data_IF_001986609393
#
_entry.id   IF_001986609393
#
_cell.length_a   1.000
_cell.length_b   1.000
_cell.length_c   1.000
_cell.angle_alpha   90.00
_cell.angle_beta   90.00
_cell.angle_gamma   90.00
#
_symmetry.space_group_name_H-M   'P 1'
#
loop_
_entity.id
_entity.type
_entity.pdbx_description
1 polymer ?
#
# COMPACT_ATOMS: atom_id res chain seq x y z
N UNK A 1 -20.61 -29.10 24.93
CA UNK A 1 -19.61 -28.88 23.83
C UNK A 1 -20.46 -27.12 23.04
N UNK A 2 -20.20 -26.02 23.58
CA UNK A 2 -20.38 -25.26 22.98
C UNK A 2 -20.14 -23.87 23.09
N UNK A 3 -19.65 -23.74 25.01
CA UNK A 3 -19.04 -22.19 25.12
C UNK A 3 -18.21 -21.45 24.71
N UNK A 4 -17.35 -22.29 24.11
CA UNK A 4 -16.13 -21.25 23.17
C UNK A 4 -15.97 -20.97 21.85
N UNK A 5 -16.77 -21.33 20.57
CA UNK A 5 -17.44 -20.45 19.51
C UNK A 5 -18.10 -19.00 20.06
N UNK A 6 -18.95 -19.28 20.46
CA UNK A 6 -19.90 -18.30 21.03
C UNK A 6 -18.38 -16.87 21.40
N UNK A 7 -17.63 -17.63 21.45
CA UNK A 7 -16.76 -16.32 22.85
C UNK A 7 -15.89 -15.78 21.60
N UNK A 8 -15.48 -16.29 20.87
CA UNK A 8 -14.04 -15.82 19.90
C UNK A 8 -15.00 -15.37 18.85
N UNK A 9 -16.31 -14.76 18.32
CA UNK A 9 -16.91 -14.16 17.48
C UNK A 9 -16.64 -12.61 17.52
N UNK A 10 -16.74 -12.00 18.79
CA UNK A 10 -16.40 -10.42 19.00
C UNK A 10 -14.89 -10.41 18.44
N UNK A 11 -13.29 -11.49 19.02
CA UNK A 11 -12.58 -11.17 18.28
C UNK A 11 -12.23 -11.18 17.10
N UNK A 12 -13.03 -11.84 16.70
CA UNK A 12 -13.26 -12.15 14.48
C UNK A 12 -14.00 -10.46 14.26
N UNK A 13 -14.65 -10.16 14.76
CA UNK A 13 -15.21 -9.05 14.02
C UNK A 13 -14.20 -7.80 14.23
N UNK A 14 -13.82 -8.09 15.79
CA UNK A 14 -12.12 -6.77 16.32
C UNK A 14 -11.23 -6.73 14.95
N UNK A 15 -10.65 -7.92 14.34
CA UNK A 15 -9.71 -7.94 13.61
C UNK A 15 -10.01 -7.26 12.41
N UNK A 16 -11.52 -7.90 12.29
CA UNK A 16 -12.38 -7.64 10.76
C UNK A 16 -12.56 -6.19 10.66
N UNK A 17 -12.94 -5.60 11.92
CA UNK A 17 -12.82 -3.68 12.08
C UNK A 17 -11.78 -3.23 12.07
N UNK A 18 -10.42 -3.60 12.84
CA UNK A 18 -9.09 -2.90 12.42
C UNK A 18 -8.60 -2.84 11.48
N UNK A 19 -9.12 -4.18 10.72
CA UNK A 19 -8.34 -4.14 9.19
C UNK A 19 -8.92 -3.07 8.47
N UNK A 20 -9.96 -2.93 8.54
CA UNK A 20 -11.05 -2.02 7.37
C UNK A 20 -10.90 -0.13 8.12
N UNK A 21 -10.53 -0.66 9.48
CA UNK A 21 -9.83 0.79 10.05
C UNK A 21 -8.39 1.41 9.73
N UNK A 22 -7.68 0.31 9.56
CA UNK A 22 -5.95 0.83 9.02
C UNK A 22 -6.22 1.22 7.60
N UNK A 23 -6.95 0.80 6.42
CA UNK A 23 -7.36 1.35 5.46
C UNK A 23 -7.00 3.19 4.89
N UNK A 24 -7.56 4.12 6.60
CA UNK A 24 -7.36 5.11 6.79
C UNK A 24 -5.56 5.86 6.90
N UNK A 25 -5.10 5.03 7.50
CA UNK A 25 -3.16 5.58 7.31
C UNK A 25 -2.95 5.25 5.71
N UNK A 26 -3.66 4.71 5.55
CA UNK A 26 -3.28 3.91 3.61
C UNK A 26 -3.55 4.94 2.92
N UNK A 27 -4.57 5.37 2.97
CA UNK A 27 -5.37 6.31 1.67
C UNK A 27 -5.61 7.68 2.01
N UNK A 28 -5.94 8.26 3.60
CA UNK A 28 -5.91 9.17 3.71
C UNK A 28 -4.44 10.49 3.39
N UNK A 29 -3.27 10.03 3.69
CA UNK A 29 -1.87 10.80 3.33
C UNK A 29 -2.22 11.26 1.92
N UNK A 30 -2.15 9.82 0.83
CA UNK A 30 -2.22 10.37 -0.41
C UNK A 30 -3.11 11.23 -1.28
N UNK A 31 -4.47 10.83 -0.83
CA UNK A 31 -5.50 11.91 -0.95
C UNK A 31 -5.19 13.72 -0.65
N UNK A 32 -4.33 13.68 0.75
CA UNK A 32 -4.28 15.02 1.02
C UNK A 32 -3.09 15.57 0.40
N UNK A 33 -2.64 14.57 0.05
CA UNK A 33 -0.76 15.71 -1.08
C UNK A 33 -0.94 16.76 -1.20
N UNK A 34 -1.76 17.35 -2.24
CA UNK A 34 -1.92 18.30 -3.19
C UNK A 34 -2.66 19.41 -2.12
N UNK A 35 -3.40 19.10 -1.07
CA UNK A 35 -3.68 19.98 0.40
C UNK A 35 -2.52 20.56 0.63
N UNK A 36 -1.59 19.52 0.92
CA UNK A 36 -0.28 19.87 1.70
C UNK A 36 0.64 20.55 1.19
N UNK A 37 0.74 20.18 -0.48
CA UNK A 37 1.64 20.67 -1.21
C UNK A 37 1.17 22.51 -1.47
N UNK A 38 0.16 22.54 -1.46
CA UNK A 38 -0.95 24.38 -2.01
C UNK A 38 -0.71 24.91 -0.18
N UNK A 39 -0.85 24.17 0.54
CA UNK A 39 -1.26 24.53 2.00
C UNK A 39 0.24 24.49 2.97
N UNK A 40 0.75 24.29 2.54
CA UNK A 40 2.43 24.46 3.59
C UNK A 40 3.23 24.40 2.55
N UNK A 41 3.52 24.32 1.32
CA UNK A 41 4.56 24.34 0.42
C UNK A 41 5.74 23.89 0.55
N UNK A 42 4.85 22.06 1.20
CA UNK A 42 5.84 21.22 1.07
C UNK A 42 5.73 20.18 -0.57
N UNK A 43 6.67 19.95 -0.98
CA UNK A 43 7.82 19.68 -2.30
C UNK A 43 7.14 18.22 -2.28
N UNK A 44 7.43 17.72 -3.26
CA UNK A 44 6.62 16.49 -3.92
C UNK A 44 7.37 15.46 -3.48
N UNK A 45 8.95 15.28 -3.70
CA UNK A 45 9.96 15.03 -3.11
C UNK A 45 9.81 14.08 -1.50
N UNK A 46 9.11 15.43 -0.84
CA UNK A 46 8.60 15.73 0.81
C UNK A 46 7.69 14.85 1.01
N UNK A 47 6.79 14.65 0.50
CA UNK A 47 5.40 13.71 0.72
C UNK A 47 5.68 12.70 -0.41
N UNK A 48 6.55 12.32 -1.09
CA UNK A 48 6.82 10.91 -1.45
C UNK A 48 7.91 10.46 0.00
N UNK A 49 8.63 10.74 0.27
CA UNK A 49 9.26 10.76 1.75
C UNK A 49 8.53 10.15 2.78
N UNK A 50 7.33 10.96 3.09
CA UNK A 50 5.81 10.15 4.11
C UNK A 50 5.77 9.07 3.40
N UNK A 51 5.61 8.64 2.50
CA UNK A 51 5.16 7.09 2.34
C UNK A 51 6.45 6.26 2.50
N UNK A 52 7.32 6.79 1.77
CA UNK A 52 9.08 6.22 2.33
C UNK A 52 8.79 5.71 3.86
N UNK A 53 8.68 6.37 4.81
CA UNK A 53 8.82 6.87 6.39
C UNK A 53 7.60 5.55 6.42
N UNK A 54 6.47 5.84 6.25
CA UNK A 54 5.54 4.54 6.81
C UNK A 54 6.04 3.23 6.19
N UNK A 55 6.40 2.79 5.11
CA UNK A 55 6.70 1.38 4.38
C UNK A 55 8.44 1.06 5.28
N UNK A 56 9.28 2.06 5.37
CA UNK A 56 10.38 1.55 6.15
C UNK A 56 9.77 1.32 7.40
N UNK A 57 9.07 2.04 8.42
CA UNK A 57 8.99 2.15 9.43
C UNK A 57 8.22 0.42 9.95
N UNK A 58 7.09 0.32 8.89
CA UNK A 58 6.65 -0.72 8.78
C UNK A 58 7.41 -2.36 8.94
N UNK A 59 8.16 -1.95 7.50
CA UNK A 59 9.42 -3.29 7.28
C UNK A 59 10.42 -3.48 8.75
N UNK A 60 11.08 -2.07 9.04
CA UNK A 60 11.29 -2.39 10.65
C UNK A 60 10.67 -3.20 11.85
N UNK A 61 9.69 -2.97 11.99
CA UNK A 61 8.35 -3.75 13.02
C UNK A 61 8.14 -4.73 12.80
N UNK A 62 8.10 -5.37 11.13
CA UNK A 62 8.19 -6.79 10.67
C UNK A 62 9.27 -7.51 10.64
N UNK A 63 10.86 -6.93 11.48
CA UNK A 63 12.04 -7.44 11.40
C UNK A 63 12.19 -7.76 12.82
N UNK A 64 11.92 -6.00 13.74
CA UNK A 64 11.40 -6.48 15.21
C UNK A 64 11.23 -7.73 15.52
N UNK A 65 9.74 -7.82 14.90
CA UNK A 65 9.11 -8.87 15.76
C UNK A 65 9.07 -10.36 15.10
N UNK A 66 10.31 -9.85 13.86
CA UNK A 66 10.26 -11.76 13.42
C UNK A 66 11.29 -12.08 14.18
N UNK A 67 12.37 -11.35 14.28
CA UNK A 67 14.04 -11.86 15.37
C UNK A 67 13.69 -11.86 16.80
N UNK A 68 12.73 -10.81 17.47
CA UNK A 68 12.17 -10.47 19.34
C UNK A 68 11.23 -10.59 19.30
N UNK A 69 10.12 -11.67 18.88
CA UNK A 69 8.87 -11.95 19.32
C UNK A 69 8.86 -12.83 20.60
N UNK A 70 9.75 -13.29 21.23
CA UNK A 70 9.50 -14.03 22.50
C UNK A 70 9.91 -12.71 23.59
N UNK A 71 10.16 -11.75 23.34
CA UNK A 71 10.11 -10.38 24.38
C UNK A 71 8.55 -9.71 24.29
N UNK A 72 7.84 -10.38 23.26
CA UNK A 72 6.67 -9.21 23.08
C UNK A 72 5.43 -10.10 24.02
N UNK A 73 4.35 -9.42 24.82
CA UNK A 73 3.18 -10.10 24.68
C UNK A 73 2.19 -9.85 23.95
N UNK A 74 1.75 -11.00 23.18
CA UNK A 74 0.91 -10.36 22.04
C UNK A 74 -0.39 -9.70 22.01
N UNK A 75 -1.17 -10.19 23.12
CA UNK A 75 -1.99 -9.97 23.63
C UNK A 75 -2.46 -8.56 24.08
N UNK A 76 -0.96 -8.04 24.61
CA UNK A 76 -0.82 -6.65 25.43
C UNK A 76 -0.93 -5.98 23.83
N UNK A 77 0.04 -5.91 22.98
CA UNK A 77 0.02 -5.21 21.87
C UNK A 77 -1.02 -5.01 21.21
N UNK A 78 -1.44 -6.40 20.83
CA UNK A 78 -2.65 -6.44 20.33
C UNK A 78 -3.61 -5.34 20.51
N UNK A 79 -3.74 -5.20 21.91
CA UNK A 79 -4.70 -4.12 22.68
C UNK A 79 -4.40 -2.26 22.28
N UNK A 80 -2.78 -2.46 22.24
CA UNK A 80 -2.40 -1.75 22.20
C UNK A 80 -2.44 -0.90 20.87
N UNK A 81 -2.21 -1.19 20.12
CA UNK A 81 -1.96 -1.65 18.45
C UNK A 81 -3.01 0.04 18.29
N UNK A 82 -4.28 0.02 18.46
CA UNK A 82 -5.44 1.10 17.84
C UNK A 82 -5.20 2.53 18.31
N UNK A 83 -4.65 2.05 19.80
CA UNK A 83 -4.38 3.42 20.23
C UNK A 83 -3.05 3.98 19.53
N UNK A 84 -1.93 3.39 19.11
CA UNK A 84 -0.86 4.33 18.23
C UNK A 84 -1.46 4.88 17.20
N UNK A 85 -2.61 4.02 15.87
CA UNK A 85 -3.14 4.63 14.92
C UNK A 85 -4.13 5.88 15.53
N UNK A 86 -4.65 5.78 16.42
CA UNK A 86 -5.38 7.27 16.99
C UNK A 86 -4.62 8.05 17.29
N UNK A 87 -3.05 7.96 17.87
CA UNK A 87 -2.09 9.03 18.50
C UNK A 87 -1.16 9.47 17.60
N UNK A 88 -1.34 8.00 16.47
CA UNK A 88 -0.27 8.98 15.26
C UNK A 88 -1.28 10.00 14.40
N UNK A 89 -2.50 9.36 14.04
CA UNK A 89 -3.79 10.31 13.51
C UNK A 89 -3.67 11.80 14.08
N UNK A 90 -4.25 11.99 14.99
CA UNK A 90 -4.32 13.23 15.85
C UNK A 90 -2.93 14.13 15.56
N UNK A 91 -1.76 13.26 15.96
CA UNK A 91 -0.41 14.00 15.98
C UNK A 91 -0.29 14.19 14.45
N UNK A 92 -0.55 13.52 13.40
CA UNK A 92 -0.64 14.39 12.12
C UNK A 92 -1.13 15.55 12.32
N UNK A 93 -2.68 15.40 12.63
CA UNK A 93 -3.34 16.56 12.47
C UNK A 93 -3.02 18.06 13.34
N UNK A 94 -2.67 17.45 14.92
CA UNK A 94 -2.57 18.80 15.75
C UNK A 94 -1.30 19.43 15.62
N UNK A 95 0.01 18.72 15.49
CA UNK A 95 1.13 19.65 14.87
C UNK A 95 0.70 20.84 13.72
N UNK A 96 0.63 19.95 12.76
CA UNK A 96 0.65 20.94 11.51
C UNK A 96 -0.57 22.16 11.56
N UNK A 97 -1.66 21.98 12.35
CA UNK A 97 -2.82 22.96 12.60
C UNK A 97 -2.53 23.81 13.67
N UNK A 98 -1.59 23.73 14.95
CA UNK A 98 -0.59 24.49 15.79
C UNK A 98 0.27 25.22 15.63
N UNK A 99 0.94 24.59 14.97
CA UNK A 99 2.06 25.03 14.52
C UNK A 99 2.93 24.74 13.33
N UNK A 100 1.67 25.67 12.44
CA UNK A 100 1.92 25.55 10.90
C UNK A 100 3.56 25.41 10.37
N UNK A 101 4.40 26.01 10.77
CA UNK A 101 5.96 26.09 10.38
C UNK A 101 6.53 25.25 10.63
N UNK A 102 6.15 24.23 11.49
CA UNK A 102 6.30 22.65 11.74
C UNK A 102 5.78 21.65 11.42
N UNK A 103 4.75 22.30 10.51
CA UNK A 103 3.63 20.97 9.62
C UNK A 103 4.73 19.53 9.33
N UNK A 104 5.86 20.21 8.48
CA UNK A 104 6.51 18.59 7.67
C UNK A 104 7.19 17.39 8.79
N UNK A 105 7.05 18.79 10.34
CA UNK A 105 7.55 17.76 11.63
C UNK A 105 6.29 16.73 11.92
N UNK A 106 5.28 17.70 11.77
CA UNK A 106 4.16 16.71 12.54
C UNK A 106 3.66 15.85 11.31
N UNK A 107 3.89 15.75 10.07
CA UNK A 107 3.80 14.33 9.02
C UNK A 107 4.47 13.87 9.67
N UNK A 108 5.09 13.67 9.67
CA UNK A 108 6.44 12.80 9.98
C UNK A 108 6.84 12.24 11.48
N UNK A 109 5.90 13.16 12.16
CA UNK A 109 5.69 12.24 13.44
C UNK A 109 4.65 11.49 13.55
N UNK A 110 3.84 12.03 13.20
CA UNK A 110 2.13 10.93 12.79
C UNK A 110 2.56 9.76 12.53
N UNK A 111 3.33 10.37 10.94
CA UNK A 111 3.28 8.87 9.92
C UNK A 111 4.36 7.79 10.70
N UNK A 112 5.27 7.99 12.00
CA UNK A 112 5.91 6.98 12.09
C UNK A 112 5.15 6.12 13.56
N UNK A 113 4.37 7.30 14.32
CA UNK A 113 3.43 6.73 15.20
C UNK A 113 2.24 5.55 14.10
N UNK A 114 1.76 5.78 13.53
CA UNK A 114 0.37 4.80 13.14
C UNK A 114 1.39 3.92 12.08
N UNK A 115 2.69 4.17 11.68
CA UNK A 115 3.44 3.37 10.77
C UNK A 115 3.60 2.08 11.84
N UNK A 116 4.17 2.03 13.28
CA UNK A 116 4.32 1.23 13.92
C UNK A 116 2.85 0.39 14.06
N UNK A 117 1.92 1.01 13.95
CA UNK A 117 1.07 0.42 14.68
C UNK A 117 0.33 -0.89 12.99
N UNK A 118 0.33 0.35 11.99
CA UNK A 118 0.00 -0.56 10.79
C UNK A 118 1.13 -1.97 10.54
N UNK A 119 2.20 -2.09 10.97
CA UNK A 119 3.42 -3.22 10.89
C UNK A 119 2.89 -4.09 11.92
N UNK A 120 2.18 -3.72 13.00
CA UNK A 120 1.79 -4.39 14.42
C UNK A 120 0.56 -5.45 13.65
N UNK A 121 0.11 -4.06 13.34
CA UNK A 121 -1.59 -4.70 12.23
C UNK A 121 -1.23 -5.94 11.09
N UNK A 122 -0.06 -5.86 10.49
CA UNK A 122 0.52 -7.31 9.80
C UNK A 122 0.69 -8.34 10.26
N UNK A 123 1.69 -8.27 11.52
CA UNK A 123 2.24 -9.07 12.30
C UNK A 123 0.97 -9.96 12.98
N UNK A 124 -0.02 -9.29 13.39
CA UNK A 124 -0.78 -9.61 14.27
C UNK A 124 -2.39 -10.44 14.20
N UNK A 125 -2.81 -9.12 13.29
CA UNK A 125 -4.05 -9.69 12.75
C UNK A 125 -4.42 -10.93 12.04
N UNK A 126 -3.74 -11.18 11.02
CA UNK A 126 -3.43 -12.62 10.40
C UNK A 126 -3.30 -13.93 11.05
N UNK A 127 -2.46 -13.92 11.89
CA UNK A 127 -2.28 -15.07 12.97
C UNK A 127 -3.54 -15.13 14.41
N UNK A 128 -3.71 -13.87 14.46
CA UNK A 128 -4.85 -13.90 15.86
C UNK A 128 -6.17 -14.65 14.69
N UNK A 129 -6.42 -14.13 13.41
CA UNK A 129 -8.22 -14.87 12.97
C UNK A 129 -7.52 -16.52 12.94
N UNK A 130 -6.48 -16.76 12.41
CA UNK A 130 -6.27 -18.45 11.77
C UNK A 130 -6.11 -18.86 12.95
N UNK A 131 -5.88 -18.07 14.11
CA UNK A 131 -5.79 -18.78 15.68
C UNK A 131 -6.92 -19.13 16.20
N UNK A 132 -8.26 -18.43 15.66
CA UNK A 132 -9.73 -18.97 15.62
C UNK A 132 -10.16 -19.82 15.54
N UNK A 133 -11.28 -20.59 16.25
CA UNK A 133 -11.93 -22.04 16.09
C UNK A 133 -13.01 -21.27 14.78
N UNK A 134 -12.53 -22.37 13.71
CA UNK A 134 -13.63 -21.56 12.46
C UNK A 134 -13.90 -22.95 11.61
N UNK A 135 -15.26 -23.17 11.23
CA UNK A 135 -15.31 -24.14 10.68
C UNK A 135 -14.74 -23.95 8.72
N UNK A 136 -14.48 -22.89 8.33
CA UNK A 136 -14.01 -22.20 7.09
C UNK A 136 -13.32 -21.21 7.57
N UNK A 137 -11.66 -21.65 7.78
CA UNK A 137 -10.68 -20.92 8.02
C UNK A 137 -10.03 -19.83 6.46
N UNK A 138 -9.80 -20.62 5.62
CA UNK A 138 -9.56 -19.47 4.27
C UNK A 138 -10.48 -18.51 3.78
N UNK A 139 -12.06 -18.80 4.30
CA UNK A 139 -13.03 -18.07 4.33
C UNK A 139 -12.91 -16.97 4.97
N UNK A 140 -12.96 -17.26 6.64
CA UNK A 140 -12.54 -16.26 7.35
C UNK A 140 -10.64 -14.63 7.17
N UNK A 141 -9.88 -15.83 6.28
CA UNK A 141 -9.06 -14.79 6.34
C UNK A 141 -8.89 -14.21 4.89
N UNK A 142 -9.99 -14.74 3.72
CA UNK A 142 -10.12 -14.04 2.58
C UNK A 142 -11.06 -13.03 2.84
N UNK A 143 -11.58 -12.82 4.03
CA UNK A 143 -13.15 -11.73 4.56
C UNK A 143 -11.97 -10.66 5.10
N UNK A 144 -10.96 -10.86 5.92
CA UNK A 144 -10.32 -9.93 6.80
C UNK A 144 -9.29 -9.44 5.28
N UNK A 145 -8.69 -9.68 4.55
CA UNK A 145 -7.92 -9.04 3.38
C UNK A 145 -8.81 -8.24 2.31
N UNK A 146 -9.70 -8.77 2.62
CA UNK A 146 -10.47 -7.95 1.40
C UNK A 146 -11.57 -6.97 2.55
N UNK A 147 -11.59 -6.69 3.81
CA UNK A 147 -11.99 -5.57 4.24
C UNK A 147 -11.34 -4.44 4.21
N UNK A 148 -9.47 -4.58 3.74
CA UNK A 148 -9.05 -3.74 3.55
C UNK A 148 -9.39 -2.96 2.14
N UNK A 149 -9.77 -3.43 1.20
CA UNK A 149 -10.66 -2.74 0.00
C UNK A 149 -11.43 -1.79 0.02
N UNK A 150 -12.56 -2.82 0.85
CA UNK A 150 -13.94 -2.20 1.39
C UNK A 150 -13.76 -0.44 1.67
N UNK A 151 -12.35 -1.04 3.02
CA UNK A 151 -11.51 0.32 3.91
C UNK A 151 -11.77 1.40 3.01
N UNK A 152 -10.50 1.05 1.48
CA UNK A 152 -9.79 2.26 1.53
C UNK A 152 -11.33 3.11 0.36
N UNK A 153 -11.93 2.02 0.08
CA UNK A 153 -13.29 3.07 -1.02
C UNK A 153 -13.99 3.67 0.20
N UNK A 154 -14.46 2.92 1.09
CA UNK A 154 -14.69 4.06 2.45
C UNK A 154 -14.17 5.47 2.81
N UNK A 155 -13.23 5.27 2.91
CA UNK A 155 -12.10 5.98 3.01
C UNK A 155 -12.34 7.38 2.12
N UNK A 156 -12.14 6.72 1.17
CA UNK A 156 -11.73 7.91 -0.24
C UNK A 156 -13.08 8.24 -0.42
N UNK A 157 -14.17 7.75 -0.13
CA UNK A 157 -15.32 8.65 -0.65
C UNK A 157 -15.76 9.58 0.42
N UNK A 158 -15.65 8.84 1.53
CA UNK A 158 -16.40 9.94 2.99
C UNK A 158 -15.21 11.13 2.57
N UNK A 159 -14.07 10.84 2.67
CA UNK A 159 -13.13 12.22 2.82
C UNK A 159 -13.32 12.86 1.22
N UNK A 160 -13.31 12.38 0.48
CA UNK A 160 -13.60 12.79 -0.81
C UNK A 160 -15.00 14.23 -0.54
N UNK A 161 -16.25 13.50 0.07
CA UNK A 161 -17.72 14.01 0.30
C UNK A 161 -17.61 15.24 1.17
N UNK A 162 -16.71 14.70 2.48
CA UNK A 162 -16.33 15.78 3.37
C UNK A 162 -15.42 17.13 2.51
N UNK A 163 -14.38 16.40 2.31
CA UNK A 163 -13.67 18.11 1.80
C UNK A 163 -14.31 18.75 0.84
N UNK A 164 -15.10 17.87 -0.30
CA UNK A 164 -16.35 18.64 -1.43
C UNK A 164 -17.42 19.87 -0.83
N UNK A 165 -17.84 19.25 0.50
CA UNK A 165 -18.94 20.17 1.17
C UNK A 165 -17.77 21.62 2.43
N UNK A 166 -17.41 20.68 2.83
CA UNK A 166 -16.75 21.82 3.96
C UNK A 166 -15.47 22.34 3.27
N UNK A 167 -14.73 22.17 2.83
CA UNK A 167 -13.42 22.61 1.99
C UNK A 167 -12.34 21.48 2.80
N UNK A 168 -11.16 22.02 1.62
CA UNK A 168 -10.31 21.35 1.82
C UNK A 168 -8.82 22.13 3.04
N UNK A 169 -9.34 23.28 3.89
CA UNK A 169 -9.25 23.90 4.45
C UNK A 169 -9.16 22.89 6.31
N UNK A 170 -10.23 22.12 6.39
CA UNK A 170 -11.19 21.33 7.17
C UNK A 170 -10.01 20.19 7.27
N UNK A 171 -9.23 19.64 6.56
CA UNK A 171 -8.78 18.20 6.32
C UNK A 171 -8.04 17.78 7.71
N UNK A 172 -7.81 18.93 8.71
CA UNK A 172 -7.67 18.31 10.04
C UNK A 172 -8.52 17.59 11.00
N UNK A 173 -10.11 18.15 10.65
CA UNK A 173 -11.36 17.89 11.24
C UNK A 173 -11.50 16.15 10.45
N UNK A 174 -11.42 15.92 9.27
CA UNK A 174 -11.49 14.63 8.70
C UNK A 174 -10.23 13.60 9.34
N UNK A 175 -9.03 14.31 9.92
CA UNK A 175 -7.97 13.15 9.83
C UNK A 175 -8.87 12.70 11.27
N UNK A 176 -9.06 13.78 12.34
CA UNK A 176 -9.59 13.58 13.72
C UNK A 176 -10.66 13.01 13.94
N UNK A 177 -11.63 13.05 12.11
CA UNK A 177 -12.79 11.78 12.59
C UNK A 177 -11.95 10.66 12.08
N UNK A 178 -11.49 10.29 11.56
CA UNK A 178 -10.59 9.08 10.97
C UNK A 178 -9.83 8.49 12.43
N UNK A 179 -9.20 9.17 12.87
CA UNK A 179 -9.12 8.76 14.43
C UNK A 179 -9.69 8.04 15.48
N UNK A 180 -11.44 8.57 15.08
CA UNK A 180 -12.26 7.91 16.12
C UNK A 180 -12.48 5.86 15.69
N UNK A 181 -11.76 6.00 14.59
CA UNK A 181 -12.21 4.34 13.97
C UNK A 181 -11.47 3.32 15.14
N UNK A 182 -9.73 3.78 15.10
CA UNK A 182 -8.97 2.94 16.02
C UNK A 182 -9.62 3.23 17.52
N UNK A 183 -9.94 3.96 17.90
CA UNK A 183 -10.94 3.67 19.41
C UNK A 183 -11.54 2.60 19.51
N UNK A 184 -12.56 2.94 18.51
CA UNK A 184 -13.85 1.33 18.30
C UNK A 184 -12.75 0.11 18.44
N UNK A 185 -11.59 -0.11 17.69
CA UNK A 185 -10.97 -1.30 17.49
C UNK A 185 -10.77 -1.21 19.04
N UNK A 186 -9.83 -0.12 19.48
CA UNK A 186 -9.38 -0.35 20.92
C UNK A 186 -10.31 -0.94 22.33
N UNK A 187 -11.48 -0.57 21.89
CA UNK A 187 -12.44 -0.84 22.89
C UNK A 187 -13.04 -2.52 22.53
N UNK A 188 -13.29 -2.82 21.23
CA UNK A 188 -13.49 -4.13 20.75
C UNK A 188 -12.01 -5.08 21.39
N UNK A 189 -10.54 -4.74 21.25
CA UNK A 189 -9.78 -5.74 21.50
C UNK A 189 -9.94 -5.80 23.12
N UNK A 190 -9.97 -4.50 24.08
CA UNK A 190 -10.18 -4.77 25.32
C UNK A 190 -11.21 -5.70 25.79
N UNK A 191 -12.10 -5.88 25.27
CA UNK A 191 -13.44 -6.46 25.51
C UNK A 191 -13.43 -7.77 24.96
N UNK A 192 -12.42 -8.25 24.00
CA UNK A 192 -12.80 -9.68 23.29
C UNK A 192 -12.04 -10.81 24.27
N UNK A 193 -12.15 -11.76 24.33
CA UNK A 193 -11.03 -12.98 24.44
C UNK A 193 -10.17 -13.13 23.37
N UNK A 194 -8.81 -13.16 23.47
CA UNK A 194 -7.84 -13.53 22.77
C UNK A 194 -7.52 -15.12 22.52
N UNK A 195 -7.27 -15.51 21.55
CA UNK A 195 -6.50 -16.65 21.26
C UNK A 195 -4.93 -17.08 22.03
N UNK A 196 -4.76 -18.20 22.43
CA UNK A 196 -3.61 -18.28 22.77
C UNK A 196 -2.85 -18.58 21.30
N UNK A 197 -1.79 -17.65 20.84
CA UNK A 197 -0.76 -17.61 19.61
C UNK A 197 0.50 -18.30 19.81
N UNK A 198 0.70 -18.94 19.19
CA UNK A 198 1.96 -19.48 19.10
C UNK A 198 2.80 -18.92 17.99
N UNK A 199 3.61 -17.91 17.88
CA UNK A 199 4.55 -16.76 17.13
C UNK A 199 5.62 -18.01 16.90
N UNK A 200 5.99 -18.60 18.04
CA UNK A 200 7.66 -19.15 17.88
C UNK A 200 7.54 -20.58 17.37
N UNK A 201 6.14 -21.49 16.24
CA UNK A 201 6.71 -22.52 15.71
C UNK A 201 6.73 -22.53 14.43
N UNK A 202 8.26 -21.46 14.10
CA UNK A 202 7.97 -20.98 12.68
C UNK A 202 9.81 -21.15 12.16
N UNK A 203 10.49 -21.74 13.31
CA UNK A 203 11.97 -21.48 12.81
C UNK A 203 12.62 -22.41 12.68
N UNK A 204 12.08 -23.56 11.84
CA UNK A 204 12.75 -25.01 11.69
C UNK A 204 12.64 -24.91 9.76
N UNK A 205 13.59 -24.61 9.37
CA UNK A 205 14.27 -25.80 8.13
C UNK A 205 14.88 -24.50 7.33
N UNK A 206 16.13 -24.15 8.36
CA UNK A 206 17.71 -23.76 7.62
C UNK A 206 18.16 -24.36 6.20
N UNK A 207 17.99 -25.68 6.23
CA UNK A 207 19.24 -26.59 5.44
C UNK A 207 18.98 -26.94 4.13
N UNK A 208 18.17 -26.77 3.29
CA UNK A 208 18.37 -26.38 1.73
C UNK A 208 18.85 -25.48 0.93
N UNK A 209 19.96 -24.96 1.46
CA UNK A 209 20.02 -23.52 1.17
C UNK A 209 20.42 -22.69 -0.47
N UNK A 210 21.29 -23.23 -1.36
CA UNK A 210 22.11 -22.83 -1.78
C UNK A 210 21.64 -22.57 -3.26
N UNK A 211 20.72 -23.68 -3.93
CA UNK A 211 19.98 -23.72 -5.15
C UNK A 211 18.88 -22.99 -4.80
N UNK A 212 18.03 -23.12 -4.04
CA UNK A 212 16.85 -22.19 -3.56
C UNK A 212 17.07 -20.99 -3.68
N UNK A 213 18.38 -20.13 -2.97
CA UNK A 213 18.62 -18.55 -2.77
C UNK A 213 18.66 -18.08 -4.29
N UNK A 214 18.84 -18.43 -4.98
CA UNK A 214 18.86 -17.65 -6.09
C UNK A 214 17.15 -17.25 -7.19
N UNK A 215 16.37 -18.37 -6.96
CA UNK A 215 15.28 -18.75 -7.39
C UNK A 215 14.21 -17.43 -6.59
N UNK A 216 14.56 -17.59 -5.39
CA UNK A 216 13.98 -16.80 -4.31
C UNK A 216 14.12 -15.05 -4.29
N UNK A 217 15.63 -14.67 -4.74
CA UNK A 217 16.07 -13.80 -4.54
C UNK A 217 15.38 -13.26 -6.03
N UNK A 218 15.26 -14.16 -7.03
CA UNK A 218 14.74 -13.32 -8.58
C UNK A 218 13.15 -13.14 -8.02
N UNK A 219 12.56 -13.56 -7.31
CA UNK A 219 11.05 -13.52 -6.80
C UNK A 219 11.55 -12.49 -5.76
N UNK A 220 11.80 -12.01 -5.11
CA UNK A 220 12.28 -10.77 -4.27
C UNK A 220 12.43 -9.92 -4.93
N UNK A 221 13.27 -9.35 -6.02
CA UNK A 221 13.03 -8.58 -7.40
C UNK A 221 12.19 -8.13 -7.67
N UNK A 222 11.15 -9.66 -8.03
CA UNK A 222 10.18 -9.28 -8.82
C UNK A 222 8.75 -8.63 -8.14
N UNK A 223 8.64 -9.06 -7.03
CA UNK A 223 7.94 -8.76 -5.73
C UNK A 223 8.17 -7.02 -5.60
N UNK A 224 9.49 -6.60 -5.58
CA UNK A 224 9.98 -5.14 -5.30
C UNK A 224 9.25 -4.54 -6.62
N UNK A 225 9.54 -5.12 -7.68
CA UNK A 225 9.09 -4.14 -8.91
C UNK A 225 8.17 -4.08 -9.11
N UNK A 226 7.04 -5.04 -9.03
CA UNK A 226 5.31 -5.27 -8.83
C UNK A 226 4.83 -4.24 -8.47
N UNK A 227 5.32 -4.52 -6.67
CA UNK A 227 5.06 -3.39 -5.73
C UNK A 227 5.25 -2.22 -6.30
N UNK A 228 6.48 -1.91 -6.53
CA UNK A 228 7.07 0.05 -7.15
C UNK A 228 6.12 0.04 -8.35
N UNK A 229 5.77 -0.66 -9.04
CA UNK A 229 4.76 -0.32 -10.62
C UNK A 229 3.03 -0.01 -9.54
N UNK A 230 2.66 -0.81 -8.51
CA UNK A 230 1.28 -0.26 -8.00
C UNK A 230 1.22 0.67 -6.83
N UNK A 231 2.49 0.54 -6.13
CA UNK A 231 2.54 2.29 -5.29
C UNK A 231 2.59 3.09 -5.89
N UNK A 232 3.59 3.65 -6.87
CA UNK A 232 3.82 4.27 -7.30
C UNK A 232 2.56 5.60 -7.70
N UNK A 233 1.59 4.54 -8.87
CA UNK A 233 0.09 4.71 -9.32
C UNK A 233 -0.52 5.18 -7.94
N UNK A 234 -0.78 4.25 -6.47
CA UNK A 234 -1.80 4.39 -5.55
C UNK A 234 -1.61 5.44 -5.30
N UNK A 235 -0.15 5.55 -4.60
CA UNK A 235 0.10 7.01 -3.90
C UNK A 235 -0.19 8.56 -4.71
N UNK A 236 0.06 8.26 -6.13
CA UNK A 236 -0.03 9.61 -6.76
C UNK A 236 -1.16 9.54 -7.53
N UNK A 237 -2.34 8.74 -7.97
CA UNK A 237 -2.54 9.42 -8.87
C UNK A 237 -4.00 10.25 -8.42
N UNK A 238 -4.84 10.67 -7.22
CA UNK A 238 -5.36 11.92 -6.72
C UNK A 238 -4.70 13.04 -7.44
N UNK A 239 -3.33 13.16 -7.05
CA UNK A 239 -2.68 14.39 -7.30
C UNK A 239 -2.24 14.51 -8.68
N UNK A 240 -1.91 13.40 -9.10
CA UNK A 240 -1.78 13.88 -11.06
C UNK A 240 -3.00 13.88 -11.65
N UNK A 241 -3.79 13.62 -11.45
CA UNK A 241 -5.45 13.79 -12.13
C UNK A 241 -5.64 15.21 -12.16
N UNK A 242 -5.35 15.61 -10.59
CA UNK A 242 -5.94 17.35 -10.00
C UNK A 242 -5.24 17.88 -10.91
N UNK A 243 -3.23 17.71 -10.47
CA UNK A 243 -2.49 18.70 -11.19
C UNK A 243 -1.88 19.08 -12.84
N UNK A 244 -1.70 17.20 -13.10
CA UNK A 244 -1.66 16.71 -14.40
C UNK A 244 -2.28 16.79 -15.76
N UNK A 245 -3.89 17.05 -15.09
CA UNK A 245 -4.84 16.67 -15.67
C UNK A 245 -5.40 17.80 -15.79
N UNK A 246 -5.73 18.89 -14.70
CA UNK A 246 -6.56 19.88 -14.59
C UNK A 246 -8.14 19.43 -14.05
N UNK A 247 -7.97 17.98 -13.55
CA UNK A 247 -9.55 17.34 -12.84
C UNK A 247 -9.84 18.13 -11.73
N UNK A 248 -11.18 18.33 -11.47
CA UNK A 248 -11.78 18.47 -9.97
C UNK A 248 -11.26 17.57 -9.08
N UNK A 249 -10.54 17.48 -7.83
CA UNK A 249 -10.11 17.18 -6.89
C UNK A 249 -11.01 15.30 -6.45
N UNK A 250 -12.47 15.61 -6.80
CA UNK A 250 -13.31 15.04 -6.40
C UNK A 250 -13.43 13.72 -7.55
N UNK A 251 -12.82 14.55 -8.67
CA UNK A 251 -12.81 13.18 -10.10
C UNK A 251 -11.89 12.16 -10.13
N UNK A 252 -9.89 12.96 -9.26
CA UNK A 252 -8.98 12.41 -9.08
C UNK A 252 -9.10 11.27 -8.05
N UNK A 253 -10.08 11.65 -6.91
CA UNK A 253 -10.31 10.68 -6.12
C UNK A 253 -11.05 9.71 -6.46
N UNK A 254 -12.61 9.95 -6.40
CA UNK A 254 -13.57 8.61 -6.99
C UNK A 254 -13.05 8.25 -8.00
N UNK A 255 -12.86 8.67 -9.37
CA UNK A 255 -12.59 7.78 -10.85
C UNK A 255 -11.08 7.34 -10.77
N UNK A 256 -10.32 8.07 -9.72
CA UNK A 256 -8.86 8.00 -9.26
C UNK A 256 -8.90 7.12 -8.66
N UNK A 257 -8.52 7.12 -7.28
CA UNK A 257 -7.91 6.20 -6.46
C UNK A 257 -9.59 4.79 -5.98
N UNK A 258 -10.19 5.93 -6.19
CA UNK A 258 -11.72 4.61 -5.68
C UNK A 258 -11.88 3.81 -6.66
N UNK A 259 -12.34 3.75 -7.93
CA UNK A 259 -12.09 3.52 -9.37
C UNK A 259 -10.72 2.23 -9.16
N UNK A 260 -9.64 2.94 -9.09
CA UNK A 260 -8.16 1.71 -8.97
C UNK A 260 -8.59 1.06 -8.30
N UNK A 261 -8.99 1.10 -6.84
CA UNK A 261 -9.24 0.05 -6.02
C UNK A 261 -9.85 -0.78 -6.33
N UNK A 262 -11.42 -0.45 -6.97
CA UNK A 262 -12.39 -1.24 -7.54
C UNK A 262 -11.87 -2.49 -8.54
N UNK A 263 -10.93 -2.00 -9.76
CA UNK A 263 -10.49 -2.56 -10.60
C UNK A 263 -9.20 -3.86 -10.21
N UNK A 264 -8.48 -2.88 -9.18
CA UNK A 264 -7.74 -3.90 -8.42
C UNK A 264 -7.98 -5.47 -8.05
N UNK A 265 -9.63 -5.22 -7.40
CA UNK A 265 -9.78 -5.82 -6.43
C UNK A 265 -10.54 -7.28 -7.32
N UNK A 266 -11.34 -6.14 -8.30
CA UNK A 266 -11.77 -6.77 -9.50
C UNK A 266 -11.36 -7.85 -9.95
N UNK A 267 -10.15 -7.74 -10.15
CA UNK A 267 -8.67 -8.10 -11.47
C UNK A 267 -8.62 -9.54 -10.36
N UNK A 268 -8.01 -9.23 -9.31
CA UNK A 268 -8.34 -10.56 -7.81
C UNK A 268 -8.98 -11.55 -7.97
N UNK A 269 -10.26 -11.05 -7.96
CA UNK A 269 -11.16 -12.20 -7.93
C UNK A 269 -11.95 -12.99 -8.66
N UNK A 270 -11.14 -11.84 -10.58
CA UNK A 270 -11.42 -12.65 -11.44
C UNK A 270 -9.98 -14.06 -11.86
N UNK A 271 -9.04 -13.37 -11.68
CA UNK A 271 -7.74 -14.52 -11.14
C UNK A 271 -8.01 -15.85 -10.36
N UNK A 272 -8.53 -15.17 -9.34
CA UNK A 272 -9.06 -16.52 -8.47
C UNK A 272 -10.52 -17.46 -8.91
N UNK A 273 -11.18 -17.30 -9.72
CA UNK A 273 -11.73 -17.65 -10.47
C UNK A 273 -11.35 -18.55 -11.53
N UNK A 274 -10.67 -17.76 -12.74
CA UNK A 274 -10.36 -18.01 -14.29
C UNK A 274 -8.51 -18.22 -14.24
N UNK A 275 -8.03 -17.50 -13.04
CA UNK A 275 -6.57 -17.95 -13.00
C UNK A 275 -6.27 -19.06 -13.48
N UNK A 276 -4.63 -19.13 -14.34
CA UNK A 276 -3.97 -20.56 -14.55
C UNK A 276 -2.85 -20.54 -14.58
N UNK A 277 -2.04 -19.61 -15.35
CA UNK A 277 -0.61 -19.36 -15.66
C UNK A 277 0.18 -18.27 -15.15
N UNK A 278 0.14 -18.42 -13.87
CA UNK A 278 0.95 -17.50 -12.79
C UNK A 278 2.18 -16.44 -13.43
N UNK A 279 3.00 -17.38 -13.77
CA UNK A 279 4.20 -16.56 -14.93
C UNK A 279 3.71 -15.78 -15.99
N UNK A 280 2.68 -16.23 -16.61
CA UNK A 280 1.93 -15.65 -17.38
C UNK A 280 1.05 -14.24 -17.09
N UNK A 281 0.35 -14.30 -16.32
CA UNK A 281 -0.65 -13.68 -15.89
C UNK A 281 0.09 -12.19 -15.31
N UNK A 282 1.72 -12.38 -14.63
CA UNK A 282 2.85 -11.43 -14.12
C UNK A 282 3.27 -10.68 -15.27
N UNK A 283 3.92 -11.29 -16.50
CA UNK A 283 3.98 -10.52 -17.79
C UNK A 283 2.96 -10.08 -18.67
N UNK A 284 1.62 -10.24 -18.50
CA UNK A 284 1.14 -9.36 -19.19
C UNK A 284 0.65 -8.10 -18.40
N UNK A 285 0.74 -8.82 -16.92
CA UNK A 285 0.67 -7.36 -15.70
C UNK A 285 1.36 -6.57 -16.00
N UNK A 286 3.15 -6.62 -15.91
CA UNK A 286 4.34 -6.03 -16.21
C UNK A 286 4.13 -5.12 -17.39
N UNK A 287 3.70 -5.86 -18.51
CA UNK A 287 3.62 -4.92 -19.77
C UNK A 287 2.50 -4.56 -19.98
N UNK A 288 1.16 -4.36 -19.53
CA UNK A 288 0.03 -3.52 -19.32
C UNK A 288 0.37 -2.58 -18.20
N UNK A 289 0.93 -2.46 -17.61
CA UNK A 289 1.38 -1.16 -16.52
C UNK A 289 2.34 -0.72 -17.02
N UNK A 290 3.46 -0.96 -17.84
CA UNK A 290 4.26 0.02 -18.46
C UNK A 290 3.10 0.85 -19.48
N UNK A 291 2.64 -0.08 -20.39
CA UNK A 291 1.71 0.84 -21.32
C UNK A 291 0.64 2.11 -20.52
N UNK A 292 -0.05 1.46 -19.19
CA UNK A 292 -0.70 2.45 -18.74
C UNK A 292 0.24 3.43 -18.30
N UNK A 293 1.33 3.60 -17.77
CA UNK A 293 1.78 4.32 -17.58
C UNK A 293 2.40 5.74 -18.38
N UNK A 294 2.94 5.20 -19.28
CA UNK A 294 3.53 5.88 -20.92
C UNK A 294 1.59 6.72 -21.29
N UNK A 295 0.95 5.91 -21.41
CA UNK A 295 -0.41 6.17 -21.75
C UNK A 295 -0.87 7.73 -20.81
N UNK A 296 -0.64 7.38 -19.83
CA UNK A 296 -1.22 8.24 -18.47
C UNK A 296 -0.22 9.46 -18.57
N UNK A 297 0.89 9.09 -19.17
CA UNK A 297 2.24 10.53 -18.84
C UNK A 297 2.06 11.47 -20.37
N UNK A 298 2.01 10.43 -21.58
CA UNK A 298 2.05 10.95 -23.03
C UNK A 298 0.54 11.44 -23.97
N UNK A 299 -0.06 11.09 -23.27
CA UNK A 299 -1.72 11.26 -24.61
C UNK A 299 -2.01 12.79 -24.12
N UNK A 300 -2.10 13.10 -25.30
CA UNK A 300 -2.75 14.27 -25.18
C UNK A 300 -4.22 14.29 -24.75
N UNK A 301 -5.24 13.38 -24.35
CA UNK A 301 -6.02 13.02 -24.44
C UNK A 301 -6.68 13.29 -22.98
N UNK A 302 -7.18 13.93 -22.33
CA UNK A 302 -7.55 13.71 -20.07
C UNK A 302 -7.97 12.69 -20.22
N UNK A 303 -9.33 12.46 -20.96
CA UNK A 303 -10.14 10.82 -20.74
C UNK A 303 -9.06 10.04 -20.84
N UNK A 304 -8.44 9.79 -22.30
CA UNK A 304 -7.09 8.62 -22.12
C UNK A 304 -6.09 8.44 -21.03
N UNK A 305 -5.44 9.25 -20.82
CA UNK A 305 -4.58 9.57 -19.32
C UNK A 305 -5.59 8.94 -18.09
N UNK A 306 -6.56 9.58 -18.20
CA UNK A 306 -7.23 9.11 -16.64
C UNK A 306 -7.76 7.62 -16.61
N UNK A 307 -8.17 7.10 -18.02
CA UNK A 307 -8.74 5.79 -17.88
C UNK A 307 -7.35 4.78 -17.75
N UNK A 308 -6.31 5.24 -18.33
CA UNK A 308 -5.25 4.60 -18.27
C UNK A 308 -4.32 4.60 -16.48
N UNK A 309 -4.47 5.96 -15.66
CA UNK A 309 -4.28 5.67 -14.49
C UNK A 309 -5.57 4.74 -14.04
N UNK A 310 -6.58 4.64 -14.27
CA UNK A 310 -7.25 4.14 -13.37
C UNK A 310 -7.02 2.51 -13.56
N UNK A 311 -6.84 1.85 -15.36
CA UNK A 311 -6.48 0.47 -15.79
C UNK A 311 -5.31 -0.22 -15.14
N UNK A 312 -4.38 0.46 -14.43
CA UNK A 312 -2.80 0.84 -13.74
C UNK A 312 -3.65 -0.31 -12.66
N UNK A 313 -4.68 -0.07 -11.65
CA UNK A 313 -5.07 -1.07 -10.77
C UNK A 313 -5.47 -1.92 -10.84
N UNK A 314 -6.47 -2.42 -12.57
CA UNK A 314 -6.31 -3.61 -12.85
C UNK A 314 -4.89 -4.47 -13.57
N UNK A 315 -3.94 -4.28 -14.09
CA UNK A 315 -2.99 -4.79 -14.62
C UNK A 315 -1.79 -4.75 -13.38
N UNK A 316 -1.92 -4.18 -12.41
CA UNK A 316 -1.08 -4.28 -10.91
C UNK A 316 -1.55 -5.16 -10.28
N UNK A 317 -2.34 -5.29 -10.17
CA UNK A 317 -3.42 -6.14 -9.01
C UNK A 317 -2.93 -7.62 -8.85
N UNK A 318 -2.15 -7.87 -9.83
CA UNK A 318 -1.64 -9.64 -9.54
C UNK A 318 0.00 -9.34 -9.04
N UNK A 319 0.35 -8.51 -9.29
CA UNK A 319 2.14 -8.08 -9.07
C UNK A 319 2.54 -8.72 -7.79
N UNK A 320 1.62 -8.12 -6.49
CA UNK A 320 2.50 -8.67 -5.36
C UNK A 320 1.98 -10.20 -5.15
N UNK A 321 0.73 -10.40 -4.99
CA UNK A 321 0.15 -11.70 -4.23
C UNK A 321 0.18 -12.90 -5.79
N UNK A 322 0.89 -12.18 -6.62
CA UNK A 322 1.23 -13.34 -8.26
C UNK A 322 2.07 -13.89 -8.27
N UNK A 323 3.46 -12.73 -7.44
CA UNK A 323 4.70 -13.65 -7.26
C UNK A 323 4.63 -14.32 -5.93
N UNK A 324 4.13 -14.03 -4.77
CA UNK A 324 3.86 -15.39 -3.77
C UNK A 324 3.83 -16.51 -4.15
N UNK A 325 2.32 -16.26 -5.28
CA UNK A 325 2.04 -18.12 -5.87
C UNK A 325 2.90 -18.61 -6.66
N UNK A 326 3.72 -17.35 -7.68
CA UNK A 326 5.13 -18.17 -8.29
C UNK A 326 6.22 -18.72 -7.66
N UNK A 327 6.52 -17.84 -6.35
CA UNK A 327 7.53 -18.33 -5.53
C UNK A 327 6.83 -19.58 -4.97
N UNK A 328 6.17 -19.98 -4.43
CA UNK A 328 5.43 -21.34 -3.80
C UNK A 328 5.23 -22.23 -4.99
N UNK A 329 4.70 -22.16 -6.16
CA UNK A 329 4.78 -22.92 -7.62
C UNK A 329 6.29 -23.56 -7.86
N UNK A 330 7.15 -22.53 -7.40
CA UNK A 330 8.45 -22.60 -7.75
C UNK A 330 9.48 -23.35 -7.01
N UNK A 331 9.28 -22.72 -5.63
CA UNK A 331 9.91 -23.64 -4.97
C UNK A 331 9.73 -24.20 -3.70
N UNK A 332 10.12 -25.59 -3.69
CA UNK A 332 9.52 -26.41 -2.59
C UNK A 332 10.01 -26.35 -0.88
N UNK A 333 8.27 -26.12 -0.52
CA UNK A 333 8.42 -25.57 0.84
C UNK A 333 9.15 -24.34 1.53
N UNK A 334 8.66 -23.06 0.89
CA UNK A 334 9.42 -21.84 0.84
C UNK A 334 9.62 -21.48 1.84
N UNK A 335 9.68 -21.98 3.23
CA UNK A 335 9.67 -21.63 4.90
C UNK A 335 8.99 -20.33 5.04
N UNK A 336 9.26 -20.09 6.03
CA UNK A 336 9.09 -18.68 6.60
C UNK A 336 9.79 -17.75 5.94
N UNK A 337 11.04 -18.12 6.60
CA UNK A 337 11.89 -16.85 5.84
C UNK A 337 12.26 -16.64 4.32
N UNK A 338 11.02 -17.43 3.70
CA UNK A 338 11.19 -16.34 2.10
C UNK A 338 9.81 -15.90 2.17
N UNK A 339 9.10 -16.11 2.86
CA UNK A 339 7.79 -14.74 3.01
C UNK A 339 8.06 -13.41 3.79
N UNK A 340 9.03 -13.70 4.57
CA UNK A 340 9.54 -12.55 5.10
C UNK A 340 10.11 -11.49 4.45
N UNK A 341 10.51 -12.13 3.73
CA UNK A 341 11.76 -12.15 2.43
C UNK A 341 11.18 -11.19 1.35
N UNK A 342 10.22 -11.66 1.11
CA UNK A 342 8.93 -11.80 -0.14
C UNK A 342 8.41 -10.15 0.30
N UNK A 343 8.05 -9.99 1.55
CA UNK A 343 7.14 -8.69 2.29
C UNK A 343 8.36 -8.17 2.09
N UNK A 344 9.48 -7.98 3.16
CA UNK A 344 10.70 -6.99 2.96
C UNK A 344 10.93 -6.55 1.41
N UNK A 345 10.81 -7.15 0.44
CA UNK A 345 11.09 -7.27 -0.87
C UNK A 345 9.68 -5.96 -1.36
N UNK A 346 8.49 -6.53 -1.19
CA UNK A 346 7.44 -5.50 -1.80
C UNK A 346 7.13 -4.12 -1.02
N UNK A 347 7.32 -4.25 0.49
CA UNK A 347 7.84 -2.78 0.79
C UNK A 347 8.69 -2.13 0.56
N UNK A 348 9.72 -2.63 0.14
CA UNK A 348 11.13 -1.61 -0.80
C UNK A 348 10.13 -1.09 -1.56
N UNK A 349 9.76 -1.84 -2.24
CA UNK A 349 9.19 -1.77 -4.19
C UNK A 349 8.16 -0.39 -3.44
N UNK A 350 7.21 -0.95 -2.89
CA UNK A 350 6.18 0.37 -2.36
C UNK A 350 6.73 1.63 -1.91
N UNK A 351 7.71 1.50 -0.97
CA UNK A 351 8.69 2.83 -0.33
C UNK A 351 9.18 3.73 -1.39
N UNK A 352 10.08 2.84 -2.57
CA UNK A 352 11.41 3.65 -3.14
C UNK A 352 10.82 4.19 -4.05
N UNK A 353 9.45 3.69 -5.01
CA UNK A 353 8.79 4.47 -6.35
C UNK A 353 7.99 5.53 -5.76
N UNK A 354 7.10 5.29 -4.94
CA UNK A 354 6.68 7.04 -5.14
C UNK A 354 7.32 8.08 -4.23
N UNK A 355 8.73 7.72 -3.46
CA UNK A 355 9.57 8.30 -2.94
C UNK A 355 10.62 9.17 -4.58
N UNK A 356 10.45 8.04 -5.42
CA UNK A 356 11.53 8.56 -6.67
C UNK A 356 10.40 9.42 -7.58
N UNK A 357 9.27 9.06 -7.52
CA UNK A 357 8.49 10.02 -8.44
C UNK A 357 8.12 11.52 -7.92
N UNK A 358 8.54 11.70 -6.62
CA UNK A 358 8.30 13.17 -6.25
C UNK A 358 9.92 13.72 -6.17
N UNK A 359 10.90 12.93 -6.45
CA UNK A 359 12.14 13.70 -6.41
C UNK A 359 11.77 14.05 -8.27
N UNK A 360 11.16 12.67 -8.56
CA UNK A 360 11.29 13.33 -10.36
C UNK A 360 10.77 14.80 -10.15
N UNK A 361 9.76 14.46 -9.89
CA UNK A 361 8.60 15.81 -10.45
C UNK A 361 8.97 17.33 -10.04
N UNK A 362 9.97 17.12 -8.72
CA UNK A 362 10.68 18.25 -8.38
C UNK A 362 11.83 18.52 -8.84
N UNK A 363 12.47 18.26 -9.04
CA UNK A 363 13.33 18.29 -10.15
C UNK A 363 13.99 18.30 -11.30
N UNK A 364 12.56 18.38 -12.13
CA UNK A 364 12.00 18.68 -13.26
C UNK A 364 11.31 19.56 -13.98
N UNK A 365 10.44 19.63 -12.63
CA UNK A 365 10.17 21.00 -12.51
C UNK A 365 10.96 22.35 -12.18
N UNK A 366 11.74 22.17 -11.67
CA UNK A 366 12.99 23.71 -11.23
C UNK A 366 13.52 23.15 -11.74
N UNK A 367 13.01 22.45 -13.48
CA UNK A 367 14.57 22.64 -14.39
C UNK A 367 14.54 23.76 -15.34
N UNK A 368 15.29 24.24 -16.12
CA UNK A 368 15.40 25.37 -17.23
C UNK A 368 14.44 24.45 -18.59
N UNK A 369 14.96 23.33 -18.85
CA UNK A 369 14.18 22.88 -20.30
C UNK A 369 12.91 22.40 -19.97
N UNK A 370 11.70 21.97 -18.57
CA UNK A 370 11.02 22.11 -18.51
C UNK A 370 9.79 22.97 -18.39
N UNK A 371 10.84 24.48 -18.07
CA UNK A 371 10.15 25.44 -17.85
C UNK A 371 9.63 25.92 -19.34
N UNK A 372 10.51 25.67 -20.44
CA UNK A 372 10.97 26.23 -21.93
C UNK A 372 9.74 25.53 -22.24
N UNK A 373 9.73 24.21 -21.77
CA UNK A 373 8.59 22.89 -22.38
C UNK A 373 7.49 23.43 -22.18
N UNK A 374 7.24 23.43 -20.88
CA UNK A 374 5.82 24.10 -20.21
C UNK A 374 5.39 25.03 -21.21
N UNK A 375 6.37 26.40 -21.61
CA UNK A 375 5.83 27.66 -22.25
C UNK A 375 5.31 27.14 -23.62
N UNK A 376 5.94 26.03 -24.24
CA UNK A 376 5.79 25.87 -25.89
C UNK A 376 4.35 24.70 -25.48
N UNK A 377 4.24 24.07 -24.66
CA UNK A 377 2.83 22.75 -24.37
C UNK A 377 1.66 23.65 -23.86
N UNK A 378 1.80 24.98 -23.15
CA UNK A 378 1.08 25.61 -22.27
C UNK A 378 0.42 24.82 -21.04
N UNK A 379 1.59 24.47 -20.50
CA UNK A 379 1.48 23.72 -19.12
C UNK A 379 2.30 24.42 -18.24
N UNK A 380 2.04 23.87 -17.45
CA UNK A 380 2.89 24.28 -15.92
C UNK A 380 4.41 23.52 -15.70
N UNK A 381 5.35 23.81 -15.17
CA UNK A 381 6.57 23.15 -14.67
C UNK A 381 6.30 21.71 -13.44
N UNK A 382 5.17 21.98 -12.97
CA UNK A 382 4.96 20.87 -12.28
C UNK A 382 3.55 19.96 -12.73
N UNK A 383 2.83 19.95 -13.61
CA UNK A 383 2.40 19.38 -14.95
C UNK A 383 3.63 18.12 -15.66
N UNK A 384 4.49 19.18 -16.28
CA UNK A 384 5.69 18.31 -16.64
C UNK A 384 6.57 17.55 -15.69
N UNK A 385 7.16 17.70 -14.81
CA UNK A 385 7.49 17.30 -13.26
C UNK A 385 6.79 15.75 -13.02
N UNK A 386 5.58 15.86 -12.97
CA UNK A 386 4.75 14.74 -12.45
C UNK A 386 4.32 13.59 -13.88
N UNK A 387 4.39 14.65 -15.04
CA UNK A 387 4.29 13.40 -16.54
C UNK A 387 6.05 12.53 -16.37
N UNK A 388 6.74 13.60 -16.00
CA UNK A 388 7.94 12.71 -16.36
C UNK A 388 7.94 11.66 -15.04
N UNK A 389 7.57 12.09 -14.05
CA UNK A 389 7.71 11.21 -12.81
C UNK A 389 6.97 10.02 -13.50
N UNK A 390 5.76 9.66 -13.68
CA UNK A 390 4.73 8.95 -14.55
C UNK A 390 5.78 7.89 -15.19
N UNK A 391 6.47 8.26 -16.40
CA UNK A 391 7.50 7.57 -17.07
C UNK A 391 8.66 7.14 -16.38
N UNK A 392 8.97 8.15 -15.33
CA UNK A 392 10.18 6.89 -14.77
C UNK A 392 9.20 6.14 -13.94
N UNK A 393 8.08 6.20 -13.18
CA UNK A 393 7.75 4.52 -12.86
C UNK A 393 7.42 4.00 -13.59
N UNK A 394 7.23 3.70 -15.22
CA UNK A 394 7.02 3.07 -16.07
C UNK A 394 8.51 2.35 -16.19
N UNK A 395 10.02 2.63 -15.81
CA UNK A 395 10.83 1.73 -15.72
C UNK A 395 10.85 0.56 -14.72
N UNK A 396 10.31 0.76 -13.63
CA UNK A 396 9.96 -0.79 -12.81
C UNK A 396 9.34 -1.76 -13.27
N UNK A 397 8.58 -1.72 -13.70
CA UNK A 397 7.50 -2.50 -14.45
C UNK A 397 8.07 -2.82 -16.30
N UNK A 398 9.10 -2.33 -16.87
CA UNK A 398 9.77 -2.40 -18.08
C UNK A 398 10.72 -3.36 -17.17
N UNK A 399 11.97 -2.89 -16.21
CA UNK A 399 12.47 -4.13 -15.64
C UNK A 399 11.56 -5.45 -15.27
N UNK A 400 10.84 -5.24 -14.99
CA UNK A 400 10.17 -6.53 -14.07
C UNK A 400 10.02 -7.29 -15.71
N UNK A 401 9.55 -7.23 -16.92
CA UNK A 401 8.96 -7.85 -17.77
C UNK A 401 10.90 -8.59 -17.65
N UNK A 402 11.84 -8.25 -18.12
CA UNK A 402 12.84 -8.74 -17.93
C UNK A 402 12.97 -9.83 -17.05
N UNK A 403 12.72 -9.59 -15.46
CA UNK A 403 12.90 -9.81 -14.91
C UNK A 403 12.07 -11.80 -14.77
N UNK A 404 10.73 -11.34 -15.22
CA UNK A 404 9.97 -12.37 -15.22
C UNK A 404 10.37 -13.10 -16.21
N UNK A 405 11.02 -12.98 -17.61
CA UNK A 405 11.57 -13.62 -18.76
C UNK A 405 12.83 -14.09 -17.95
N UNK A 406 13.41 -14.31 -17.52
CA UNK A 406 14.69 -14.37 -16.64
C UNK A 406 14.07 -15.84 -15.87
N UNK A 407 12.89 -15.10 -14.79
CA UNK A 407 12.53 -16.52 -13.92
C UNK A 407 11.95 -17.69 -14.95
N UNK A 408 11.25 -17.37 -16.25
CA UNK A 408 10.78 -18.26 -16.64
C UNK A 408 12.09 -19.01 -17.32
N UNK A 409 12.81 -18.70 -17.88
CA UNK A 409 13.72 -19.40 -18.65
C UNK A 409 14.65 -20.07 -17.24
N UNK A 410 14.79 -19.45 -16.45
CA UNK A 410 15.93 -19.94 -14.81
C UNK A 410 15.26 -21.44 -14.50
N UNK A 411 14.06 -21.19 -14.00
CA UNK A 411 13.38 -22.63 -14.01
C UNK A 411 12.59 -23.51 -14.55
N UNK A 412 12.65 -23.12 -16.46
CA UNK A 412 13.01 -24.35 -17.02
C UNK A 412 13.84 -24.88 -17.85
N UNK A 413 14.79 -24.09 -17.20
CA UNK A 413 16.71 -24.83 -17.71
C UNK A 413 16.41 -25.83 -16.45
N UNK A 414 15.56 -25.59 -14.94
CA UNK A 414 16.10 -26.70 -13.92
C UNK A 414 15.34 -27.07 -13.35
N UNK A 415 14.31 -27.24 -14.13
CA UNK A 415 13.03 -28.31 -14.25
C UNK A 415 13.41 -29.61 -14.91
#
# INVERSE_FOLDING_TARGET
>A
MNTSTKSYRRTKYACYYTYLAMSSIFSLPPLLFNTFHDRYGISYTLLGTLVLINFCTQLTVDLIFTFFTKYFNPHKTLRMMPCLTTLGLLVYAAIPTLFPQMAYIGFVAGTVIFSIAAGLCEVFLSPTVAALPSEHPERDMSMLHSLYGWGVLTVVVISTAFLRIFGTEYWMILTAFWALLPIGSCVLFCTSPLPAMNLTAQSESAAHAKRQNLGLALCVVCIFLGSAAENAMTNWISGYMETALHLPKVVGDILGMAAFAMLLVTARMLYAKYGKNITTVLLYSMIGAVLCYLIAALSPWVAVSMIACVLTGFVTSMLWPGTLILMEEKIPNPGVTAYALMAAGGDCGASVAPQLLGIVTDNVAASTWASDLAVSLSLTPDEIGMKVGMITAAVFPMIGIGAILFIKRYFAKNS
#
